data_IF_335528086383
#
_entry.id   IF_335528086383
#
_cell.length_a   1.000
_cell.length_b   1.000
_cell.length_c   1.000
_cell.angle_alpha   90.00
_cell.angle_beta   90.00
_cell.angle_gamma   90.00
#
_symmetry.space_group_name_H-M   'P 1'
#
loop_
_entity.id
_entity.type
_entity.pdbx_description
1 polymer ?
#
# COMPACT_ATOMS: atom_id res chain seq x y z
N UNK A 1 -25.12 -4.30 10.00
CA UNK A 1 -25.12 -3.81 8.86
C UNK A 1 -25.06 -2.82 8.64
N UNK A 2 -24.42 -2.06 9.31
CA UNK A 2 -23.40 -0.49 9.12
C UNK A 2 -22.13 -0.78 8.48
N UNK A 3 -21.88 -1.74 8.40
CA UNK A 3 -20.21 -2.68 8.05
C UNK A 3 -20.08 -2.47 6.33
N UNK A 4 -21.44 -2.86 5.50
CA UNK A 4 -21.44 -2.99 4.30
C UNK A 4 -20.95 -1.87 3.44
N UNK A 5 -21.40 -0.47 3.67
CA UNK A 5 -21.07 0.78 3.46
C UNK A 5 -19.45 1.13 2.81
N UNK A 6 -19.08 0.77 4.48
CA UNK A 6 -17.89 1.02 4.65
C UNK A 6 -16.32 -0.25 3.97
N UNK A 7 -17.04 -1.64 3.91
CA UNK A 7 -16.24 -2.87 3.00
C UNK A 7 -16.56 -2.31 1.82
N UNK A 8 -17.58 -1.58 1.23
CA UNK A 8 -17.74 -1.32 -0.12
C UNK A 8 -16.66 0.00 -0.18
N UNK A 9 -16.70 0.89 0.26
CA UNK A 9 -15.88 2.10 0.12
C UNK A 9 -14.10 1.47 0.15
N UNK A 10 -13.69 0.95 1.05
CA UNK A 10 -12.44 0.34 1.14
C UNK A 10 -12.21 -0.42 0.10
N UNK A 11 -12.99 -1.50 -0.83
CA UNK A 11 -12.36 -2.20 -1.75
C UNK A 11 -12.37 -1.01 -2.63
N UNK A 12 -13.34 0.12 -3.01
CA UNK A 12 -13.28 1.35 -4.16
C UNK A 12 -11.97 1.96 -3.64
N UNK A 13 -11.55 2.08 -2.75
CA UNK A 13 -9.97 2.82 -2.66
C UNK A 13 -9.04 1.82 -2.27
N UNK A 14 -9.00 1.02 -2.72
CA UNK A 14 -8.44 -0.75 -2.99
C UNK A 14 -8.42 -0.62 -4.45
N UNK A 15 -9.35 -0.37 -5.02
CA UNK A 15 -9.38 -0.61 -6.63
C UNK A 15 -8.24 0.51 -7.30
N UNK A 16 -8.67 1.86 -6.44
CA UNK A 16 -8.39 2.94 -6.88
C UNK A 16 -6.45 3.24 -7.07
N UNK A 17 -6.49 2.86 -6.05
CA UNK A 17 -4.89 3.10 -5.26
C UNK A 17 -4.08 1.84 -6.07
N UNK A 18 -4.67 0.45 -6.06
CA UNK A 18 -4.39 -0.35 -6.62
C UNK A 18 -4.40 -0.56 -8.20
N UNK A 19 -4.63 0.54 -8.91
CA UNK A 19 -4.62 0.89 -10.29
C UNK A 19 -3.59 1.77 -10.75
N UNK A 20 -2.88 2.31 -9.56
CA UNK A 20 -1.63 3.15 -9.81
C UNK A 20 -0.47 3.02 -9.77
N UNK A 21 0.50 3.36 -10.67
CA UNK A 21 1.50 3.11 -11.08
C UNK A 21 2.57 3.45 -9.67
N UNK A 22 3.39 2.33 -9.44
CA UNK A 22 4.81 2.79 -8.05
C UNK A 22 5.81 3.30 -8.10
N UNK A 23 6.09 3.95 -7.60
CA UNK A 23 7.36 5.07 -7.95
C UNK A 23 8.60 4.11 -6.94
N UNK A 24 9.52 3.60 -8.13
CA UNK A 24 11.06 3.38 -7.71
C UNK A 24 11.62 4.02 -6.92
N UNK A 25 12.28 3.74 -6.05
CA UNK A 25 13.61 4.49 -5.23
C UNK A 25 14.93 3.80 -5.53
N UNK A 26 15.53 4.57 -6.15
CA UNK A 26 17.13 3.78 -6.04
C UNK A 26 18.09 3.59 -4.60
N UNK A 27 18.62 2.75 -3.99
CA UNK A 27 19.65 2.64 -3.18
C UNK A 27 20.13 4.05 -3.06
N UNK A 28 21.04 4.68 -4.16
CA UNK A 28 21.58 5.49 -3.67
C UNK A 28 20.70 6.71 -3.41
N UNK A 29 19.56 7.17 -4.15
CA UNK A 29 18.45 7.87 -3.93
C UNK A 29 18.32 7.70 -2.05
N UNK A 30 18.22 6.76 -1.88
CA UNK A 30 17.38 6.66 -0.16
C UNK A 30 18.74 7.07 1.18
N UNK A 31 19.40 6.94 0.22
CA UNK A 31 20.96 6.86 1.12
C UNK A 31 21.80 8.33 1.37
N UNK A 32 20.86 9.20 -0.24
CA UNK A 32 21.75 10.56 -0.31
C UNK A 32 20.44 10.97 0.84
N UNK A 33 19.09 10.97 0.45
CA UNK A 33 17.68 11.63 0.99
C UNK A 33 18.07 11.31 2.44
N UNK A 34 18.69 10.52 3.05
CA UNK A 34 18.58 10.33 4.36
C UNK A 34 20.21 10.95 5.07
N UNK A 35 21.24 11.00 4.40
CA UNK A 35 22.46 11.41 4.88
C UNK A 35 22.64 12.66 5.91
N UNK A 36 21.41 13.90 5.46
CA UNK A 36 20.98 14.70 6.65
C UNK A 36 19.49 14.83 6.57
N UNK A 37 19.28 14.58 7.83
CA UNK A 37 17.92 14.20 8.17
C UNK A 37 17.36 16.50 8.14
N UNK A 38 16.88 16.90 7.51
CA UNK A 38 16.40 18.34 7.87
C UNK A 38 14.39 18.45 7.93
N UNK A 39 13.94 19.11 8.12
CA UNK A 39 12.51 19.60 8.75
C UNK A 39 11.84 19.35 6.88
N UNK A 40 12.85 19.92 5.81
CA UNK A 40 12.33 19.52 4.47
C UNK A 40 12.53 18.24 4.04
N UNK A 41 13.49 17.64 4.09
CA UNK A 41 13.37 16.12 4.45
C UNK A 41 12.08 15.74 4.88
N UNK A 42 11.82 15.44 6.25
CA UNK A 42 10.90 14.83 6.83
C UNK A 42 9.84 15.47 6.29
N UNK A 43 8.96 16.24 5.96
CA UNK A 43 7.90 16.76 5.22
C UNK A 43 8.09 16.24 4.12
N UNK A 44 9.18 16.00 3.23
CA UNK A 44 9.29 15.35 1.86
C UNK A 44 8.91 14.00 1.94
N UNK A 45 9.43 13.03 2.69
CA UNK A 45 9.26 11.35 3.00
C UNK A 45 7.70 11.22 3.69
N UNK A 46 7.28 12.59 4.12
CA UNK A 46 5.71 11.99 4.77
C UNK A 46 4.77 11.85 3.60
N UNK A 47 5.27 13.33 2.82
CA UNK A 47 4.56 13.54 1.53
C UNK A 47 4.51 11.84 0.54
N UNK A 48 5.47 11.75 0.36
CA UNK A 48 5.67 10.80 -0.50
C UNK A 48 4.95 9.12 0.18
N UNK A 49 5.53 9.27 1.52
CA UNK A 49 4.66 7.91 1.92
C UNK A 49 3.28 8.00 2.12
N UNK A 50 2.67 9.01 2.36
CA UNK A 50 0.95 9.56 2.56
C UNK A 50 0.63 9.04 0.98
N UNK A 51 1.49 8.95 0.14
CA UNK A 51 0.64 8.73 -1.49
C UNK A 51 1.39 7.61 -1.66
N UNK A 52 3.18 6.90 -1.75
CA UNK A 52 3.39 5.73 -1.91
C UNK A 52 2.62 4.43 -1.13
N UNK A 53 2.74 4.88 0.06
CA UNK A 53 2.05 3.24 1.06
C UNK A 53 0.79 2.90 0.78
N UNK A 54 -0.56 3.83 0.39
CA UNK A 54 -2.13 2.94 -0.08
C UNK A 54 -1.56 2.55 -1.27
N UNK A 55 -1.29 2.74 -2.75
CA UNK A 55 -0.63 1.99 -3.68
C UNK A 55 0.01 0.95 -3.92
N UNK A 56 0.70 0.62 -2.50
CA UNK A 56 1.88 -0.36 -2.24
C UNK A 56 0.80 -1.62 -1.32
N UNK A 57 0.26 -1.05 -0.50
CA UNK A 57 -0.67 -1.93 -0.12
C UNK A 57 -1.79 -2.40 -0.65
N UNK A 58 -2.33 -1.33 -1.43
CA UNK A 58 -3.62 -1.62 -2.70
C UNK A 58 -3.10 -2.86 -3.44
N UNK A 59 -2.19 -2.39 -3.70
CA UNK A 59 -1.68 -4.05 -4.81
C UNK A 59 -0.93 -5.18 -4.09
N UNK A 60 -0.67 -5.39 -2.93
CA UNK A 60 -0.48 -6.58 -1.69
C UNK A 60 -1.91 -7.20 -1.92
N UNK A 61 -2.85 -5.97 -1.02
CA UNK A 61 -4.15 -6.75 -0.85
C UNK A 61 -4.39 -7.66 -2.02
N UNK A 62 -4.86 -6.87 -3.33
CA UNK A 62 -5.24 -6.92 -4.63
C UNK A 62 -4.58 -8.76 -5.32
N UNK A 63 -3.20 -8.74 -4.83
CA UNK A 63 -2.26 -9.63 -5.16
C UNK A 63 -3.12 -11.48 -4.49
N UNK A 64 -3.21 -10.35 -3.08
CA UNK A 64 -3.60 -11.52 -2.12
C UNK A 64 -5.01 -12.37 -2.09
N UNK A 65 -6.12 -11.41 -2.62
CA UNK A 65 -7.52 -11.98 -2.82
C UNK A 65 -7.17 -13.00 -4.41
N UNK A 66 -6.05 -12.43 -4.66
CA UNK A 66 -5.96 -13.42 -6.56
C UNK A 66 -5.34 -14.47 -6.15
N UNK A 67 -4.96 -14.78 -4.98
CA UNK A 67 -3.93 -16.09 -5.61
C UNK A 67 -4.35 -17.15 -5.87
N UNK A 68 -3.50 -18.28 -6.33
CA UNK A 68 -3.94 -19.22 -6.97
C UNK A 68 -4.32 -20.69 -6.12
N UNK A 69 -5.16 -21.71 -6.72
CA UNK A 69 -5.06 -22.69 -5.82
C UNK A 69 -5.88 -22.46 -4.65
N UNK A 70 -6.81 -21.62 -4.62
CA UNK A 70 -7.76 -21.69 -3.11
C UNK A 70 -6.75 -20.78 -2.47
N UNK A 71 -5.55 -20.48 -1.93
CA UNK A 71 -4.47 -19.69 -1.62
C UNK A 71 -5.07 -18.77 -0.48
N UNK A 72 -5.91 -17.95 -1.03
CA UNK A 72 -6.67 -17.08 -0.35
C UNK A 72 -7.51 -17.32 0.84
N UNK A 73 -7.91 -18.28 0.26
CA UNK A 73 -9.00 -18.99 1.43
C UNK A 73 -7.66 -19.58 2.53
N UNK A 74 -6.79 -19.92 2.76
CA UNK A 74 -6.32 -20.33 3.80
C UNK A 74 -6.08 -19.43 5.06
N UNK A 75 -6.21 -19.73 5.96
CA UNK A 75 -6.45 -19.35 7.74
C UNK A 75 -5.29 -18.43 7.80
N UNK A 76 -3.79 -18.24 7.56
CA UNK A 76 -3.09 -17.90 7.38
C UNK A 76 -2.68 -16.29 7.13
N UNK A 77 -3.41 -16.65 5.62
CA UNK A 77 -3.88 -15.59 4.21
C UNK A 77 -4.89 -14.53 4.96
N UNK A 78 -6.26 -15.09 5.36
CA UNK A 78 -7.60 -14.55 5.74
C UNK A 78 -6.91 -13.48 6.99
N UNK A 79 -5.79 -13.72 8.03
CA UNK A 79 -5.49 -12.96 9.00
C UNK A 79 -4.77 -11.90 8.43
N UNK A 80 -3.98 -11.72 7.36
CA UNK A 80 -3.30 -10.54 7.15
C UNK A 80 -3.84 -9.99 6.21
N UNK A 81 -5.27 -10.15 5.59
CA UNK A 81 -5.73 -9.69 4.38
C UNK A 81 -6.60 -8.16 5.61
N UNK A 82 -6.01 -7.31 4.90
CA UNK A 82 -6.56 -5.64 5.19
C UNK A 82 -7.65 -5.65 4.91
#
# INVERSE_FOLDING_TARGET
>A
MASEPVARAVAEEVARWGGMRQTGVSLRYMMEFGARPTERNLLLSAQFLHKELPIRIARRALDLDSLPFGLSHKPAVLKVNP
#
